data_IF_383018829577
#
_entry.id   IF_383018829577
#
_cell.length_a   1.000
_cell.length_b   1.000
_cell.length_c   1.000
_cell.angle_alpha   90.00
_cell.angle_beta   90.00
_cell.angle_gamma   90.00
#
_symmetry.space_group_name_H-M   'P 1'
#
loop_
_entity.id
_entity.type
_entity.pdbx_description
1 polymer ?
#
# COMPACT_ATOMS: atom_id res chain seq x y z
N UNK A 1 -11.03 30.46 36.03
CA UNK A 1 -11.43 31.13 35.02
C UNK A 1 -11.51 30.24 33.51
N UNK A 2 -12.95 29.95 32.99
CA UNK A 2 -13.97 29.53 32.23
C UNK A 2 -13.78 30.01 31.22
N UNK A 3 -13.35 29.30 29.70
CA UNK A 3 -13.81 29.47 28.52
C UNK A 3 -14.22 28.51 27.89
N UNK A 4 -15.86 28.61 27.82
CA UNK A 4 -16.50 27.64 26.55
C UNK A 4 -16.56 28.50 25.50
N UNK A 5 -16.39 26.98 24.38
CA UNK A 5 -16.53 27.37 23.28
C UNK A 5 -17.82 26.59 22.90
N UNK A 6 -19.01 27.92 22.40
CA UNK A 6 -19.94 27.09 22.02
C UNK A 6 -19.60 26.76 20.24
N UNK A 7 -20.30 25.22 19.95
CA UNK A 7 -20.23 25.51 18.54
C UNK A 7 -21.35 25.12 18.22
N UNK A 8 -22.13 25.63 17.02
CA UNK A 8 -23.47 25.69 16.78
C UNK A 8 -23.78 24.20 16.14
N UNK A 9 -25.49 23.44 16.10
CA UNK A 9 -25.81 22.70 16.03
C UNK A 9 -26.50 23.19 14.55
N UNK A 10 -26.32 22.62 13.05
CA UNK A 10 -27.00 22.88 12.14
C UNK A 10 -27.55 21.54 11.55
N UNK A 11 -29.31 21.04 11.91
CA UNK A 11 -29.86 20.27 11.73
C UNK A 11 -30.33 20.09 10.14
N UNK A 12 -30.63 19.15 9.31
CA UNK A 12 -31.80 18.80 7.97
C UNK A 12 -31.85 17.57 7.53
N UNK A 13 -32.43 17.07 7.96
CA UNK A 13 -33.38 16.70 7.16
C UNK A 13 -33.38 15.90 5.76
N UNK A 14 -34.35 14.63 5.74
CA UNK A 14 -34.66 13.92 4.89
C UNK A 14 -34.69 13.97 3.67
N UNK A 15 -35.06 13.44 2.46
CA UNK A 15 -35.92 12.80 1.66
C UNK A 15 -35.41 11.74 0.80
N UNK A 16 -36.31 10.77 0.69
CA UNK A 16 -36.43 9.16 -0.31
C UNK A 16 -36.77 10.36 -1.56
N UNK A 17 -36.34 9.26 -2.85
CA UNK A 17 -36.83 8.86 -3.78
C UNK A 17 -36.80 7.84 -4.69
N UNK A 18 -37.52 7.23 -4.71
CA UNK A 18 -38.31 5.90 -5.25
C UNK A 18 -38.05 5.27 -6.48
N UNK A 19 -37.41 3.86 -5.82
CA UNK A 19 -37.97 2.86 -7.94
C UNK A 19 -38.56 3.29 -8.70
N UNK A 20 -38.12 3.35 -10.08
CA UNK A 20 -38.72 2.14 -11.14
C UNK A 20 -38.24 2.04 -12.27
N UNK A 21 -38.13 1.46 -13.09
CA UNK A 21 -38.76 0.92 -14.62
C UNK A 21 -37.83 -0.03 -15.68
N UNK A 22 -38.67 -1.33 -15.88
CA UNK A 22 -38.42 -1.76 -17.17
C UNK A 22 -36.93 -2.86 -17.49
N UNK A 23 -37.14 -3.73 -17.09
CA UNK A 23 -36.85 -4.75 -18.22
C UNK A 23 -37.39 -4.86 -19.64
N UNK A 24 -36.83 -5.00 -20.33
CA UNK A 24 -37.28 -5.86 -22.34
C UNK A 24 -35.87 -6.71 -22.25
N UNK A 25 -36.73 -7.98 -22.46
CA UNK A 25 -36.67 -9.05 -23.24
C UNK A 25 -36.14 -8.83 -24.70
N UNK A 26 -35.47 -9.78 -24.73
CA UNK A 26 -34.87 -9.97 -26.58
C UNK A 26 -34.23 -11.10 -27.43
N UNK A 27 -34.68 -12.57 -27.07
CA UNK A 27 -33.73 -13.45 -27.61
C UNK A 27 -33.86 -13.55 -28.98
N UNK A 28 -33.06 -14.22 -29.74
CA UNK A 28 -32.51 -15.05 -31.20
C UNK A 28 -31.41 -14.67 -31.76
N UNK A 29 -30.36 -15.94 -31.47
CA UNK A 29 -30.58 -17.13 -32.48
C UNK A 29 -29.99 -16.89 -33.81
N UNK A 30 -29.07 -17.70 -34.37
CA UNK A 30 -28.68 -17.93 -35.65
C UNK A 30 -28.19 -16.86 -36.66
N UNK A 31 -26.46 -17.50 -37.36
CA UNK A 31 -26.21 -18.85 -37.55
C UNK A 31 -24.82 -18.09 -38.28
N UNK A 32 -24.19 -19.82 -38.55
CA UNK A 32 -23.46 -20.03 -39.18
C UNK A 32 -22.78 -19.35 -40.33
N UNK A 33 -21.63 -19.00 -40.67
CA UNK A 33 -20.61 -18.52 -42.31
C UNK A 33 -19.07 -18.78 -42.03
N UNK A 34 -18.65 -20.01 -42.43
CA UNK A 34 -17.34 -20.08 -42.66
C UNK A 34 -16.50 -19.84 -43.76
N UNK A 35 -15.35 -19.07 -43.60
CA UNK A 35 -14.59 -18.59 -45.01
C UNK A 35 -13.23 -18.79 -44.38
N UNK A 36 -12.37 -20.01 -44.48
CA UNK A 36 -10.93 -19.43 -44.77
C UNK A 36 -10.67 -18.61 -46.19
N UNK A 37 -9.67 -17.88 -45.52
CA UNK A 37 -8.75 -17.75 -46.71
C UNK A 37 -7.60 -17.11 -46.34
N UNK A 38 -6.63 -17.72 -46.95
CA UNK A 38 -5.23 -17.72 -46.67
C UNK A 38 -4.25 -16.80 -47.18
N UNK A 39 -2.97 -16.62 -46.37
CA UNK A 39 -1.83 -16.04 -46.94
C UNK A 39 -1.54 -14.30 -46.89
N UNK A 40 -0.05 -14.17 -45.80
CA UNK A 40 0.91 -13.89 -46.33
C UNK A 40 1.35 -12.30 -46.23
N UNK A 41 2.50 -11.99 -45.36
CA UNK A 41 3.12 -10.99 -44.97
C UNK A 41 3.98 -10.53 -45.90
N UNK A 42 3.83 -9.48 -46.08
CA UNK A 42 5.17 -8.98 -47.43
C UNK A 42 6.52 -8.63 -46.16
N UNK A 43 7.71 -8.49 -46.96
CA UNK A 43 8.87 -8.71 -46.01
C UNK A 43 9.56 -7.30 -45.38
N UNK A 44 10.33 -7.58 -43.88
CA UNK A 44 11.52 -6.47 -43.86
C UNK A 44 12.12 -5.65 -44.26
N UNK A 45 12.85 -4.49 -44.71
CA UNK A 45 13.28 -3.25 -44.97
C UNK A 45 14.37 -3.79 -44.55
N UNK A 46 15.59 -3.89 -44.74
CA UNK A 46 17.17 -3.74 -44.45
C UNK A 46 17.58 -2.22 -43.90
N UNK A 47 18.11 -2.08 -42.49
CA UNK A 47 18.55 -0.83 -42.43
C UNK A 47 20.27 -0.86 -42.75
N UNK A 48 21.02 0.37 -43.87
CA UNK A 48 22.03 0.10 -43.84
C UNK A 48 23.14 0.28 -42.88
N UNK A 49 24.68 -0.31 -42.60
CA UNK A 49 25.70 -0.76 -41.98
C UNK A 49 26.43 0.30 -41.91
N UNK A 50 26.51 1.18 -40.46
CA UNK A 50 27.93 2.10 -40.34
C UNK A 50 28.89 1.54 -40.11
N UNK A 51 29.87 2.52 -41.09
CA UNK A 51 31.10 2.41 -40.86
C UNK A 51 32.10 2.92 -39.70
N UNK A 52 32.74 2.25 -38.76
CA UNK A 52 33.69 3.22 -37.51
C UNK A 52 34.32 2.49 -38.37
N UNK A 53 34.59 3.94 -38.31
CA UNK A 53 36.52 4.41 -38.58
C UNK A 53 37.23 4.96 -37.72
N UNK A 54 38.24 3.67 -37.66
CA UNK A 54 39.44 3.54 -36.55
C UNK A 54 40.19 5.29 -36.30
N UNK A 55 40.26 6.15 -34.67
CA UNK A 55 40.75 6.48 -34.51
C UNK A 55 41.29 6.61 -33.02
N UNK A 56 42.61 6.19 -33.60
CA UNK A 56 43.24 6.28 -31.82
C UNK A 56 43.92 7.12 -31.55
N UNK A 57 43.65 7.83 -30.46
CA UNK A 57 44.75 9.04 -29.45
C UNK A 57 44.90 8.53 -28.25
N UNK A 58 45.98 8.06 -28.23
CA UNK A 58 47.08 8.15 -26.87
C UNK A 58 46.49 8.95 -25.77
N UNK A 59 45.96 8.76 -25.08
CA UNK A 59 45.83 9.42 -23.77
C UNK A 59 45.79 9.13 -22.29
N UNK A 60 47.10 8.84 -21.53
CA UNK A 60 46.84 8.98 -20.20
C UNK A 60 45.81 8.42 -19.12
N UNK A 61 46.08 6.69 -19.22
CA UNK A 61 44.99 5.95 -17.95
C UNK A 61 46.22 6.78 -17.00
N UNK A 62 44.85 7.63 -16.34
CA UNK A 62 45.21 8.03 -14.33
C UNK A 62 43.84 7.21 -14.29
N UNK A 63 44.04 5.95 -13.44
CA UNK A 63 43.05 5.43 -12.98
C UNK A 63 42.80 6.56 -11.26
N UNK A 64 41.47 6.86 -11.65
CA UNK A 64 40.51 7.33 -10.65
C UNK A 64 39.66 5.84 -10.49
N UNK A 65 40.02 5.54 -9.81
CA UNK A 65 39.48 4.22 -8.79
C UNK A 65 38.30 5.18 -8.00
N UNK A 66 37.25 4.81 -8.66
CA UNK A 66 35.81 5.84 -7.33
C UNK A 66 35.70 5.22 -6.60
N UNK A 67 36.52 5.84 -5.25
CA UNK A 67 36.30 5.20 -3.82
C UNK A 67 35.39 6.19 -3.62
N UNK A 68 34.18 6.60 -3.72
CA UNK A 68 33.71 7.86 -3.13
C UNK A 68 33.21 7.11 -1.78
N UNK A 69 33.30 8.03 -0.89
CA UNK A 69 33.12 7.21 0.30
C UNK A 69 31.65 6.94 0.46
N UNK A 70 31.22 6.33 1.05
CA UNK A 70 29.16 6.32 0.92
C UNK A 70 29.73 7.28 2.64
N UNK A 71 28.96 8.29 2.21
CA UNK A 71 28.91 9.39 3.46
C UNK A 71 28.15 8.72 4.52
N UNK A 72 27.76 8.12 5.21
CA UNK A 72 27.70 7.64 6.19
C UNK A 72 26.46 8.81 6.97
N UNK A 73 25.16 8.83 6.40
CA UNK A 73 24.52 10.03 6.21
C UNK A 73 24.15 10.39 7.88
N UNK A 74 24.38 11.65 8.33
CA UNK A 74 23.54 12.16 9.57
C UNK A 74 23.00 11.58 9.97
N UNK A 75 22.45 10.78 11.65
CA UNK A 75 22.31 10.50 12.66
C UNK A 75 20.33 10.86 12.61
N UNK A 76 19.93 11.00 11.37
CA UNK A 76 18.32 11.28 11.16
C UNK A 76 17.43 10.45 11.39
N UNK A 77 16.70 10.62 11.67
CA UNK A 77 15.53 9.65 11.73
C UNK A 77 14.92 9.27 10.13
N UNK A 78 15.21 8.23 9.67
CA UNK A 78 14.54 7.28 8.62
C UNK A 78 13.55 6.40 8.68
N UNK A 79 12.32 6.56 7.99
CA UNK A 79 11.25 5.42 7.98
C UNK A 79 11.51 5.22 6.50
N UNK A 80 11.44 3.66 6.42
CA UNK A 80 11.44 2.58 5.09
C UNK A 80 10.11 2.80 4.93
N UNK A 81 9.36 3.41 3.16
CA UNK A 81 8.03 2.73 3.43
C UNK A 81 7.78 1.98 2.29
N UNK A 82 7.81 0.18 2.33
CA UNK A 82 7.08 -0.60 1.42
C UNK A 82 5.98 -0.45 0.79
N UNK A 83 5.66 0.02 -0.63
CA UNK A 83 4.61 0.66 -1.20
C UNK A 83 4.09 -0.72 -2.05
N UNK A 84 2.92 -0.93 -2.13
CA UNK A 84 2.05 -1.86 -2.80
C UNK A 84 1.29 -1.15 -4.31
N UNK A 85 2.45 -0.24 -4.49
CA UNK A 85 1.83 0.77 -5.79
C UNK A 85 0.57 1.29 -5.78
N UNK A 86 0.00 1.62 -4.20
CA UNK A 86 -1.08 2.17 -4.00
C UNK A 86 -1.06 3.64 -4.45
N UNK A 87 -2.59 4.04 -4.56
CA UNK A 87 -2.87 5.69 -4.29
C UNK A 87 -2.03 6.35 -3.11
N UNK A 88 -1.80 5.68 -1.88
CA UNK A 88 -1.41 6.46 -0.37
C UNK A 88 0.10 6.18 -0.06
N UNK A 89 0.99 5.35 -1.00
CA UNK A 89 2.24 5.44 -0.61
C UNK A 89 2.89 6.88 -0.56
N UNK A 90 2.46 7.84 -1.66
CA UNK A 90 3.08 9.13 -1.59
C UNK A 90 2.49 9.92 -0.58
N UNK A 91 0.80 9.46 -0.30
CA UNK A 91 0.77 10.24 1.05
C UNK A 91 0.98 10.00 2.19
N UNK A 92 1.55 8.88 2.62
CA UNK A 92 1.97 8.71 3.95
C UNK A 92 3.39 9.00 3.73
N UNK A 93 4.42 9.08 2.56
CA UNK A 93 5.49 10.12 2.27
C UNK A 93 5.44 11.18 2.54
N UNK A 94 4.99 11.81 2.35
CA UNK A 94 4.27 12.95 2.65
C UNK A 94 4.09 13.67 4.14
N UNK A 95 3.19 12.84 4.64
CA UNK A 95 3.11 13.07 5.87
C UNK A 95 4.11 12.71 7.37
N UNK A 96 4.93 11.49 6.67
CA UNK A 96 6.18 11.48 7.45
C UNK A 96 6.90 12.42 6.99
N UNK A 97 7.18 13.09 6.12
CA UNK A 97 7.89 14.41 6.10
C UNK A 97 7.33 15.85 6.73
N UNK A 98 6.24 15.79 7.00
CA UNK A 98 5.61 16.60 7.52
C UNK A 98 5.97 17.03 8.53
N UNK A 99 6.16 15.44 9.19
CA UNK A 99 6.73 15.28 11.02
C UNK A 99 8.22 15.61 11.08
N UNK A 100 8.56 15.94 10.16
CA UNK A 100 10.38 16.48 9.84
C UNK A 100 11.32 14.91 10.12
N UNK A 101 10.53 13.82 10.00
CA UNK A 101 10.97 12.72 9.73
C UNK A 101 11.92 12.08 8.17
N UNK A 102 13.06 11.76 8.07
CA UNK A 102 13.41 11.37 6.37
C UNK A 102 12.65 10.22 6.32
N UNK A 103 12.16 9.95 5.04
CA UNK A 103 11.28 8.70 4.37
C UNK A 103 11.86 8.28 3.22
N UNK A 104 12.39 6.93 2.78
CA UNK A 104 12.69 6.61 1.39
C UNK A 104 11.37 5.53 1.28
N UNK A 105 11.23 5.78 -0.07
CA UNK A 105 9.99 4.47 -0.82
C UNK A 105 10.60 3.16 -1.16
N UNK A 106 10.19 2.45 -0.99
CA UNK A 106 10.77 1.21 -1.67
C UNK A 106 9.28 -0.02 -2.06
N UNK A 107 9.74 -0.90 -3.23
CA UNK A 107 8.53 -1.52 -3.71
C UNK A 107 8.54 -2.87 -2.20
N UNK A 108 7.46 -3.57 -2.34
CA UNK A 108 6.82 -4.28 -1.24
C UNK A 108 7.74 -5.38 -1.37
N UNK A 109 8.40 -5.92 -2.43
CA UNK A 109 9.09 -7.06 -2.30
C UNK A 109 10.29 -6.87 -2.13
N UNK A 110 10.67 -5.29 -0.77
CA UNK A 110 12.10 -5.57 -0.71
C UNK A 110 12.35 -6.39 0.44
N UNK A 111 13.36 -6.93 0.77
CA UNK A 111 13.79 -7.65 1.43
C UNK A 111 14.39 -6.57 3.44
N UNK A 112 14.51 -7.13 4.47
CA UNK A 112 14.71 -6.89 5.68
C UNK A 112 16.25 -6.62 5.48
N UNK A 113 17.02 -7.89 5.20
CA UNK A 113 18.60 -7.16 4.67
C UNK A 113 18.74 -6.02 3.87
N UNK A 114 18.30 -6.09 2.94
CA UNK A 114 18.42 -4.58 2.08
C UNK A 114 18.29 -3.36 2.49
N UNK A 115 17.08 -3.15 3.42
CA UNK A 115 16.71 -1.81 4.20
C UNK A 115 17.93 -1.88 5.57
N UNK A 116 18.94 -3.18 6.40
CA UNK A 116 19.67 -2.70 7.51
C UNK A 116 20.78 -2.41 6.52
N UNK A 117 20.70 -2.97 5.48
CA UNK A 117 22.50 -2.80 4.72
C UNK A 117 22.47 -1.39 4.18
N UNK A 118 21.21 -0.68 4.08
CA UNK A 118 21.56 0.53 3.25
C UNK A 118 21.81 1.80 4.70
N UNK A 119 21.00 1.13 5.81
CA UNK A 119 21.33 1.62 7.59
C UNK A 119 20.33 2.84 7.73
N UNK A 120 20.35 3.11 9.10
CA UNK A 120 19.96 4.22 9.59
C UNK A 120 18.34 4.53 9.28
N UNK A 121 18.09 3.25 9.09
CA UNK A 121 16.32 3.55 9.30
C UNK A 121 15.70 2.75 10.40
N UNK A 122 14.62 3.68 11.19
CA UNK A 122 14.63 3.70 13.05
C UNK A 122 12.89 2.91 12.59
N UNK A 123 11.90 2.97 11.37
CA UNK A 123 11.08 2.11 11.55
C UNK A 123 10.58 1.74 10.04
N UNK A 124 9.73 1.07 9.96
CA UNK A 124 8.99 0.41 8.40
C UNK A 124 7.53 0.91 8.39
N UNK A 125 7.17 1.39 7.36
CA UNK A 125 6.18 1.51 6.74
C UNK A 125 5.38 0.53 5.64
N UNK A 126 4.25 -0.25 5.84
CA UNK A 126 3.93 -1.47 4.70
C UNK A 126 2.69 -0.67 4.36
N UNK A 127 2.73 -0.10 3.25
CA UNK A 127 1.10 0.45 2.77
C UNK A 127 0.56 -0.41 2.40
N UNK A 128 -0.84 0.05 1.98
CA UNK A 128 -2.19 -0.48 2.16
C UNK A 128 -2.00 0.15 0.28
N UNK A 129 -3.17 -1.31 -0.23
CA UNK A 129 -3.54 -0.99 -1.90
C UNK A 129 -4.95 -2.24 -2.03
N UNK A 130 -5.59 -2.16 -2.75
CA UNK A 130 -6.96 -2.42 -2.98
C UNK A 130 -7.13 -3.82 -3.21
N UNK A 131 -6.03 -4.88 -3.29
CA UNK A 131 -5.79 -6.24 -3.95
C UNK A 131 -5.71 -6.66 -2.28
N UNK A 132 -7.07 -7.84 -2.46
CA UNK A 132 -6.65 -8.66 -1.33
C UNK A 132 -5.35 -9.56 -1.06
N UNK A 133 -5.53 -9.90 0.12
CA UNK A 133 -4.04 -10.73 0.54
C UNK A 133 -4.16 -12.22 -0.10
N UNK A 134 -5.16 -12.75 -0.33
CA UNK A 134 -5.59 -14.14 -1.26
C UNK A 134 -5.58 -14.19 -2.47
N UNK A 135 -5.47 -12.98 -3.23
CA UNK A 135 -5.18 -12.91 -4.54
C UNK A 135 -3.96 -14.00 -5.37
N UNK A 136 -4.26 -14.83 -6.45
CA UNK A 136 -3.09 -15.44 -7.02
C UNK A 136 -1.33 -14.63 -6.75
N UNK A 137 -1.67 -13.67 -7.54
CA UNK A 137 -0.66 -12.92 -7.61
C UNK A 137 -0.10 -11.30 -6.51
N UNK A 138 -0.84 -11.89 -5.33
CA UNK A 138 -0.54 -11.17 -4.22
C UNK A 138 0.62 -10.89 -4.05
N UNK A 139 1.30 -9.50 -3.92
CA UNK A 139 2.23 -8.74 -3.78
C UNK A 139 3.49 -9.57 -2.42
N UNK A 140 4.10 -10.61 -2.85
CA UNK A 140 4.62 -10.83 -1.64
C UNK A 140 6.04 -10.11 -0.74
N UNK A 141 5.48 -9.74 0.57
CA UNK A 141 6.78 -9.32 1.52
C UNK A 141 7.64 -10.05 2.04
N UNK A 142 8.85 -9.48 2.17
CA UNK A 142 9.82 -10.52 3.04
C UNK A 142 9.60 -10.56 4.59
N UNK A 143 8.85 -11.63 4.76
CA UNK A 143 8.39 -11.90 6.25
C UNK A 143 9.99 -12.03 7.21
N UNK A 144 10.64 -11.45 7.27
CA UNK A 144 11.86 -11.21 7.94
C UNK A 144 11.76 -9.57 8.02
N UNK A 145 11.27 -8.96 7.66
CA UNK A 145 10.46 -7.49 7.89
C UNK A 145 9.86 -7.38 9.37
N UNK A 146 9.09 -8.56 9.80
CA UNK A 146 8.71 -8.45 11.03
C UNK A 146 9.38 -9.22 12.04
N UNK A 147 10.46 -9.58 11.46
CA UNK A 147 10.97 -10.00 12.90
C UNK A 147 12.97 -9.29 13.28
N UNK A 148 13.09 -8.12 12.05
CA UNK A 148 14.17 -7.44 11.83
C UNK A 148 14.55 -6.54 13.05
N UNK A 149 13.71 -6.59 13.70
CA UNK A 149 13.72 -5.68 14.97
C UNK A 149 13.40 -4.40 15.08
N UNK A 150 12.99 -3.72 13.84
CA UNK A 150 12.28 -2.50 13.68
C UNK A 150 11.07 -2.10 14.04
N UNK A 151 10.64 -1.22 14.35
CA UNK A 151 9.01 -1.11 14.46
C UNK A 151 8.25 -1.31 13.58
N UNK A 152 7.34 -1.73 13.05
CA UNK A 152 6.57 -2.23 11.79
C UNK A 152 5.19 -1.29 11.94
N UNK A 153 4.95 -0.36 10.95
CA UNK A 153 2.83 -0.26 10.79
C UNK A 153 2.78 -0.30 9.72
N UNK A 154 1.71 -1.58 9.59
CA UNK A 154 0.56 -1.94 8.75
C UNK A 154 -0.21 -0.92 8.33
N UNK A 155 -0.51 -0.21 7.65
CA UNK A 155 -1.87 0.15 6.91
C UNK A 155 -2.54 -0.49 6.27
N UNK A 156 -4.23 -1.03 6.35
CA UNK A 156 -5.26 -1.61 5.72
C UNK A 156 -4.21 -3.10 5.24
N UNK A 157 -3.80 -3.19 3.53
CA UNK A 157 -3.44 -4.40 3.69
C UNK A 157 -2.31 -4.77 4.30
N UNK A 158 -1.03 -3.50 4.56
CA UNK A 158 -0.27 -3.95 4.99
C UNK A 158 -0.62 -4.50 7.16
N UNK A 159 -1.25 -4.11 7.37
CA UNK A 159 -2.01 -4.66 8.23
C UNK A 159 -2.52 -6.43 8.36
N UNK A 160 -3.15 -6.67 7.36
CA UNK A 160 -3.63 -7.79 6.64
C UNK A 160 -2.65 -8.75 6.86
N UNK A 161 -1.66 -8.31 5.68
CA UNK A 161 -0.43 -9.25 5.81
C UNK A 161 0.55 -9.37 7.09
N UNK A 162 0.41 -8.16 7.87
CA UNK A 162 1.09 -8.40 9.44
C UNK A 162 0.27 -9.58 9.70
N UNK A 163 -0.99 -9.52 10.06
CA UNK A 163 -1.55 -10.74 11.09
C UNK A 163 -2.09 -12.07 10.54
N UNK A 164 -1.66 -12.05 8.92
CA UNK A 164 -1.67 -13.48 7.79
C UNK A 164 -0.32 -14.23 8.12
N UNK A 165 0.97 -13.25 8.18
CA UNK A 165 2.24 -13.70 8.55
C UNK A 165 2.31 -14.34 9.61
N UNK A 166 2.14 -13.83 10.61
CA UNK A 166 2.04 -13.66 12.03
C UNK A 166 1.14 -14.91 12.62
N UNK A 167 0.58 -16.04 11.78
CA UNK A 167 -0.41 -17.08 12.09
C UNK A 167 -1.93 -16.59 12.35
N UNK A 168 -2.22 -15.87 12.35
CA UNK A 168 -3.88 -15.09 12.49
C UNK A 168 -4.24 -14.95 10.54
N UNK A 169 -5.50 -14.92 10.55
CA UNK A 169 -6.07 -15.35 9.27
C UNK A 169 -7.47 -13.78 8.94
N UNK A 170 -7.59 -14.12 7.32
CA UNK A 170 -8.09 -12.26 6.99
C UNK A 170 -9.64 -12.94 6.33
N UNK A 171 -10.88 -12.01 6.87
CA UNK A 171 -11.88 -13.15 5.87
C UNK A 171 -12.35 -11.91 4.49
N UNK A 172 -12.32 -12.55 3.73
CA UNK A 172 -13.33 -11.93 2.74
C UNK A 172 -14.76 -11.38 3.32
N UNK A 173 -14.76 -9.84 2.77
CA UNK A 173 -16.53 -9.40 3.46
C UNK A 173 -17.05 -9.90 2.01
N UNK A 174 -18.11 -9.60 2.60
CA UNK A 174 -19.24 -9.89 0.82
C UNK A 174 -19.42 -8.50 0.60
N UNK A 175 -19.53 -7.38 1.47
CA UNK A 175 -20.15 -6.15 1.47
C UNK A 175 -18.98 -4.95 1.04
N UNK A 176 -18.51 -4.32 0.25
CA UNK A 176 -17.06 -3.22 0.64
C UNK A 176 -17.87 -2.19 0.93
N UNK A 177 -17.83 -2.07 2.05
CA UNK A 177 -17.95 0.00 2.69
C UNK A 177 -16.91 0.47 2.39
N UNK A 178 -16.37 1.41 1.52
CA UNK A 178 -15.38 2.70 1.51
C UNK A 178 -15.94 3.67 2.12
N UNK A 179 -15.82 4.22 3.39
CA UNK A 179 -16.16 5.38 3.62
C UNK A 179 -15.85 5.72 5.23
N UNK A 180 -16.05 6.96 5.69
CA UNK A 180 -15.67 7.89 7.14
C UNK A 180 -16.75 6.87 8.06
N UNK A 181 -15.54 5.87 9.10
CA UNK A 181 -16.45 5.59 9.95
C UNK A 181 -15.58 5.73 11.60
N UNK A 182 -17.10 5.46 12.48
CA UNK A 182 -16.81 6.02 13.55
C UNK A 182 -15.79 4.29 13.95
N UNK A 183 -14.47 4.39 14.47
CA UNK A 183 -14.13 3.53 15.55
C UNK A 183 -14.24 3.53 16.74
N UNK A 184 -14.25 2.96 18.41
CA UNK A 184 -13.52 2.95 19.09
C UNK A 184 -11.75 2.27 19.36
N UNK A 185 -11.04 3.34 20.31
CA UNK A 185 -9.90 3.50 20.27
C UNK A 185 -9.65 2.90 21.89
N UNK A 186 -8.47 2.23 22.11
CA UNK A 186 -7.82 1.92 23.40
C UNK A 186 -6.47 3.34 23.71
N UNK A 187 -6.82 4.27 24.22
CA UNK A 187 -6.05 5.31 24.46
C UNK A 187 -4.73 4.73 25.50
N UNK A 188 -4.98 3.44 25.36
CA UNK A 188 -3.94 3.13 26.48
C UNK A 188 -2.43 2.48 25.44
N UNK A 189 -2.72 2.17 24.65
CA UNK A 189 -1.72 1.81 24.03
C UNK A 189 -0.99 2.81 23.11
N UNK A 190 0.50 2.88 22.97
CA UNK A 190 1.25 4.05 22.47
C UNK A 190 0.63 4.36 21.09
N UNK A 191 -0.01 3.67 20.02
CA UNK A 191 -0.35 3.80 19.35
C UNK A 191 -1.18 5.47 19.06
N UNK A 192 -2.36 5.18 20.38
CA UNK A 192 -3.73 5.86 20.50
C UNK A 192 -3.82 7.08 21.48
N UNK A 193 -2.30 7.19 21.88
CA UNK A 193 -1.94 8.13 23.04
C UNK A 193 -1.87 9.77 22.85
N UNK A 194 -3.31 10.15 23.69
CA UNK A 194 -3.89 11.61 23.36
C UNK A 194 -4.97 11.61 22.27
N UNK A 195 -5.02 10.73 21.44
CA UNK A 195 -6.18 10.49 21.04
C UNK A 195 -7.55 10.83 22.11
N UNK A 196 -8.81 10.86 21.19
CA UNK A 196 -10.34 11.12 21.70
C UNK A 196 -10.85 9.36 21.90
N UNK A 197 -11.34 8.69 22.84
CA UNK A 197 -11.29 7.16 22.70
C UNK A 197 -12.71 7.01 21.41
N UNK A 198 -13.06 7.77 20.67
CA UNK A 198 -14.19 7.69 19.58
C UNK A 198 -12.99 8.72 18.46
N UNK A 199 -13.16 7.95 17.30
CA UNK A 199 -12.18 8.81 16.36
C UNK A 199 -13.12 8.60 14.93
N UNK A 200 -12.91 9.47 14.30
CA UNK A 200 -13.44 9.14 12.51
C UNK A 200 -12.40 8.90 11.73
N UNK A 201 -12.13 7.13 11.39
CA UNK A 201 -11.36 7.10 10.67
C UNK A 201 -11.80 6.81 8.86
N UNK A 202 -11.22 6.89 7.69
CA UNK A 202 -11.21 6.13 6.11
C UNK A 202 -11.51 4.57 6.55
N UNK A 203 -12.22 3.81 6.66
CA UNK A 203 -11.99 2.18 6.49
C UNK A 203 -12.52 2.04 5.17
N UNK A 204 -11.57 0.86 4.57
CA UNK A 204 -11.89 -0.01 2.87
C UNK A 204 -12.14 -1.06 3.62
N UNK A 205 -13.24 -1.77 3.36
CA UNK A 205 -14.01 -2.81 3.83
C UNK A 205 -13.39 -4.12 2.88
N UNK A 206 -12.26 -3.88 2.58
CA UNK A 206 -12.39 -5.41 1.52
C UNK A 206 -12.16 -6.76 2.42
N UNK A 207 -10.91 -6.88 3.04
CA UNK A 207 -10.89 -8.25 3.53
C UNK A 207 -10.75 -7.76 5.07
N UNK A 208 -11.08 -7.94 6.05
CA UNK A 208 -11.32 -7.96 7.36
C UNK A 208 -10.51 -9.09 8.40
N UNK A 209 -9.97 -8.30 9.26
CA UNK A 209 -9.53 -9.07 10.59
C UNK A 209 -10.74 -8.74 11.70
N UNK A 210 -11.35 -10.39 12.58
CA UNK A 210 -12.07 -10.33 13.34
C UNK A 210 -10.95 -10.71 14.56
N UNK A 211 -11.84 -10.16 16.01
CA UNK A 211 -11.20 -11.02 17.35
C UNK A 211 -10.83 -12.38 17.37
N UNK A 212 -11.47 -13.35 16.56
CA UNK A 212 -11.21 -14.53 16.42
C UNK A 212 -10.07 -14.88 15.74
N UNK A 213 -9.71 -14.18 14.81
CA UNK A 213 -8.66 -14.40 13.43
C UNK A 213 -7.28 -13.48 13.68
N UNK A 214 -7.12 -12.71 14.90
CA UNK A 214 -5.68 -12.14 15.06
C UNK A 214 -5.01 -12.55 15.66
N UNK A 215 -3.89 -12.42 15.31
CA UNK A 215 -2.65 -13.20 15.14
C UNK A 215 -2.34 -13.84 17.20
N UNK A 216 -1.90 -14.62 16.93
CA UNK A 216 -1.58 -14.77 18.90
C UNK A 216 0.14 -14.28 19.19
N UNK A 217 -0.04 -12.97 20.20
CA UNK A 217 0.53 -12.64 20.93
C UNK A 217 0.41 -11.01 20.52
N UNK A 218 -0.43 -10.56 19.72
CA UNK A 218 -1.38 -9.22 19.11
C UNK A 218 -2.33 -9.05 20.13
N UNK A 219 -2.97 -7.74 20.28
CA UNK A 219 -3.44 -6.81 20.88
C UNK A 219 -4.77 -6.07 20.26
N UNK A 220 -5.65 -6.43 20.29
CA UNK A 220 -6.57 -5.11 19.58
C UNK A 220 -6.59 -3.99 20.23
N UNK A 221 -6.35 -3.11 19.81
CA UNK A 221 -6.44 -1.68 20.07
C UNK A 221 -7.17 -0.94 19.76
N UNK A 222 -8.22 -1.13 18.21
CA UNK A 222 -9.20 -0.55 17.82
C UNK A 222 -10.15 -1.39 16.83
N UNK A 223 -11.69 -1.03 17.01
CA UNK A 223 -12.96 -1.49 16.49
C UNK A 223 -13.71 -1.00 15.93
N UNK A 224 -14.27 -1.04 15.03
CA UNK A 224 -15.61 -0.74 14.58
C UNK A 224 -16.78 -1.81 14.66
N UNK A 225 -17.50 -1.55 15.48
CA UNK A 225 -18.37 -3.20 15.71
C UNK A 225 -17.88 -3.92 16.59
N UNK A 226 -17.80 -5.08 15.28
CA UNK A 226 -17.26 -6.56 15.53
C UNK A 226 -15.70 -6.75 14.87
N UNK A 227 -15.73 -5.44 13.83
CA UNK A 227 -14.12 -5.50 12.97
C UNK A 227 -13.63 -4.91 13.69
N UNK A 228 -12.19 -5.71 13.55
CA UNK A 228 -11.18 -4.97 14.20
C UNK A 228 -10.53 -4.06 13.50
N UNK A 229 -10.22 -3.07 13.77
CA UNK A 229 -9.11 -1.33 12.90
C UNK A 229 -8.22 -1.49 13.14
#
# INVERSE_FOLDING_TARGET
>A
MATKFQRAKRTKAVSKVSEHTMKRSGSMLDSKGSRQTTNQAPPSKKAPENNCDDVNMNGKHTTIEDNLPVEKMSDGERVAILDFGAQYGKVIDRRVRELRVQSEMFPLNTTARHIQELGGFKAIIISGGPNSVYATNAPMIDPEIFTCGLPVLGICYGFQLMNKLNGGSVSREQVREDGACEIEVDNSALLFNGLQPTETVLLTHGDSVSQATVAPGFKIIAKSGHHVA
#
